data_IF_439976592697
#
_entry.id   IF_439976592697
#
_cell.length_a   1.000
_cell.length_b   1.000
_cell.length_c   1.000
_cell.angle_alpha   90.00
_cell.angle_beta   90.00
_cell.angle_gamma   90.00
#
_symmetry.space_group_name_H-M   'P 1'
#
loop_
_entity.id
_entity.type
_entity.pdbx_description
1 polymer ?
#
# COMPACT_ATOMS: atom_id res chain seq x y z
N UNK A 1 71.48 -16.73 35.04
CA UNK A 1 70.56 -16.92 35.60
C UNK A 1 69.83 -16.56 34.55
N UNK A 2 68.13 -16.87 34.28
CA UNK A 2 67.10 -17.12 33.10
C UNK A 2 66.68 -15.32 33.41
N UNK A 3 66.18 -14.34 32.20
CA UNK A 3 64.68 -14.85 31.62
C UNK A 3 64.87 -14.49 30.40
N UNK A 4 63.29 -14.86 30.14
CA UNK A 4 62.58 -15.13 28.54
C UNK A 4 61.82 -13.98 28.41
N UNK A 5 61.24 -13.09 27.07
CA UNK A 5 60.30 -12.93 26.39
C UNK A 5 59.84 -11.24 26.99
N UNK A 6 58.95 -10.69 26.15
CA UNK A 6 58.00 -10.49 24.90
C UNK A 6 57.69 -9.33 24.02
N UNK A 7 57.73 -9.96 22.61
CA UNK A 7 57.01 -8.91 21.54
C UNK A 7 56.05 -7.99 21.65
N UNK A 8 56.07 -6.89 20.55
CA UNK A 8 54.53 -6.46 19.88
C UNK A 8 53.65 -6.19 20.66
N UNK A 9 53.04 -5.14 20.76
CA UNK A 9 52.01 -4.64 20.70
C UNK A 9 51.59 -3.35 20.13
N UNK A 10 51.67 -2.91 19.04
CA UNK A 10 50.63 -1.59 18.43
C UNK A 10 50.24 -2.23 16.56
N UNK A 11 48.43 -2.59 17.04
CA UNK A 11 47.81 -3.01 16.10
C UNK A 11 46.61 -3.34 16.70
N UNK A 12 45.68 -2.14 17.10
CA UNK A 12 44.23 -3.38 17.48
C UNK A 12 43.63 -2.14 17.59
N UNK A 13 43.36 -0.75 17.06
CA UNK A 13 42.25 0.20 16.99
C UNK A 13 41.72 0.55 15.41
N UNK A 14 42.17 -0.05 14.70
CA UNK A 14 41.37 0.55 12.95
C UNK A 14 40.30 -0.38 12.72
N UNK A 15 40.09 -1.56 13.15
CA UNK A 15 39.55 -2.44 12.48
C UNK A 15 38.28 -2.65 12.99
N UNK A 16 37.45 -1.73 13.91
CA UNK A 16 36.59 -1.63 14.38
C UNK A 16 35.24 -0.87 13.59
N UNK A 17 36.05 0.06 13.13
CA UNK A 17 34.75 1.38 11.95
C UNK A 17 34.65 0.68 10.90
N UNK A 18 35.75 -0.16 10.12
CA UNK A 18 35.71 -0.79 8.90
C UNK A 18 34.85 -1.82 8.61
N UNK A 19 34.22 -2.68 9.60
CA UNK A 19 33.53 -3.88 9.57
C UNK A 19 31.80 -3.84 9.65
N UNK A 20 31.75 -2.05 10.57
CA UNK A 20 30.05 -1.75 10.53
C UNK A 20 29.83 -1.70 9.08
N UNK A 21 30.51 -1.13 8.34
CA UNK A 21 29.57 -0.75 7.03
C UNK A 21 29.42 -1.52 5.92
N UNK A 22 30.22 -3.09 6.11
CA UNK A 22 29.71 -4.27 4.93
C UNK A 22 28.84 -5.28 5.23
N UNK A 23 28.14 -4.76 6.54
CA UNK A 23 26.77 -5.74 7.31
C UNK A 23 25.40 -5.55 7.07
N UNK A 24 25.48 -4.23 6.06
CA UNK A 24 23.98 -3.47 5.90
C UNK A 24 23.68 -5.09 4.76
N UNK A 25 22.78 -6.58 5.19
CA UNK A 25 22.10 -7.25 3.99
C UNK A 25 21.32 -6.10 3.39
N UNK A 26 21.59 -6.13 2.04
CA UNK A 26 20.66 -5.78 0.97
C UNK A 26 19.52 -6.91 1.20
N UNK A 27 18.59 -6.84 2.07
CA UNK A 27 17.39 -7.51 2.18
C UNK A 27 16.53 -7.32 0.70
N UNK A 28 16.47 -8.10 -0.23
CA UNK A 28 15.07 -7.74 -1.10
C UNK A 28 14.08 -7.17 -0.39
N UNK A 29 13.68 -5.55 -1.11
CA UNK A 29 12.90 -5.14 -0.61
C UNK A 29 11.57 -6.07 -0.11
N UNK A 30 11.55 -6.21 1.27
CA UNK A 30 10.51 -7.03 1.94
C UNK A 30 8.79 -6.33 1.45
N UNK A 31 8.27 -7.45 1.21
CA UNK A 31 6.96 -7.01 1.04
C UNK A 31 6.31 -5.75 2.19
N UNK A 32 6.25 -4.76 1.23
CA UNK A 32 5.92 -3.30 1.60
C UNK A 32 4.61 -3.02 1.28
N UNK A 33 3.97 -2.94 2.40
CA UNK A 33 2.61 -2.33 2.95
C UNK A 33 2.53 -0.94 2.10
N UNK A 34 1.97 -0.49 1.00
CA UNK A 34 1.65 0.52 0.33
C UNK A 34 0.38 1.09 0.31
N UNK A 35 0.45 2.41 0.57
CA UNK A 35 -0.85 3.19 1.06
C UNK A 35 -1.21 3.91 -0.52
N UNK A 36 -2.28 3.67 -1.20
CA UNK A 36 -2.27 4.94 -2.13
C UNK A 36 -3.17 5.75 -1.84
N UNK A 37 -3.02 7.35 -1.70
CA UNK A 37 -4.16 7.82 -1.97
C UNK A 37 -4.83 8.38 -3.15
N UNK A 38 -6.28 8.18 -3.46
CA UNK A 38 -6.76 8.97 -4.66
C UNK A 38 -7.94 10.09 -4.50
N UNK A 39 -8.19 10.74 -5.87
CA UNK A 39 -8.96 12.02 -6.25
C UNK A 39 -9.36 11.45 -7.50
N UNK A 40 -10.90 12.06 -7.68
CA UNK A 40 -12.05 11.86 -8.98
C UNK A 40 -13.04 12.59 -9.04
N UNK A 41 -13.61 12.33 -10.18
CA UNK A 41 -14.89 13.09 -10.09
C UNK A 41 -15.68 11.52 -10.29
N UNK A 42 -17.27 12.18 -10.40
CA UNK A 42 -18.62 11.70 -10.33
C UNK A 42 -19.07 11.70 -11.34
N UNK A 43 -19.49 10.74 -12.19
CA UNK A 43 -19.82 10.96 -14.10
C UNK A 43 -20.93 11.42 -13.75
N UNK A 44 -22.14 11.49 -12.67
CA UNK A 44 -23.26 12.46 -12.56
C UNK A 44 -23.00 13.51 -12.18
N UNK A 45 -21.94 14.28 -12.20
CA UNK A 45 -21.76 15.98 -12.13
C UNK A 45 -21.13 16.55 -13.13
N UNK A 46 -21.75 17.50 -13.78
CA UNK A 46 -21.07 18.14 -14.83
C UNK A 46 -20.40 19.17 -14.31
N UNK A 47 -20.64 19.67 -13.32
CA UNK A 47 -20.10 21.00 -12.91
C UNK A 47 -18.84 19.97 -11.60
N UNK A 48 -18.55 19.24 -11.34
CA UNK A 48 -17.47 18.35 -10.74
C UNK A 48 -17.67 19.00 -8.70
N UNK A 49 -18.89 19.38 -8.39
CA UNK A 49 -18.48 19.68 -7.51
C UNK A 49 -19.33 18.66 -6.12
N UNK A 50 -19.03 17.51 -6.21
CA UNK A 50 -18.76 16.30 -5.79
C UNK A 50 -17.52 15.76 -5.85
N UNK A 51 -16.76 16.32 -5.25
CA UNK A 51 -15.31 15.43 -5.25
C UNK A 51 -15.67 14.01 -4.64
N UNK A 52 -14.44 13.13 -5.02
CA UNK A 52 -14.28 11.87 -4.87
C UNK A 52 -13.14 11.86 -4.44
N UNK A 53 -12.45 11.29 -3.15
CA UNK A 53 -11.49 10.85 -2.49
C UNK A 53 -11.43 9.57 -2.04
N UNK A 54 -10.12 9.43 -1.62
CA UNK A 54 -10.14 7.73 -0.90
C UNK A 54 -8.59 7.54 -1.12
N UNK A 55 -8.60 6.18 -0.20
CA UNK A 55 -7.51 5.55 -0.10
C UNK A 55 -7.70 4.06 -0.25
N UNK A 56 -6.32 3.13 -0.43
CA UNK A 56 -6.09 1.81 -0.43
C UNK A 56 -4.90 1.75 0.31
N UNK A 57 -4.57 0.22 0.79
CA UNK A 57 -3.93 -0.27 1.35
C UNK A 57 -3.49 -1.58 0.16
N UNK A 58 -2.60 -1.40 -0.33
CA UNK A 58 -2.38 -3.24 -0.92
C UNK A 58 -0.67 -3.15 -0.88
N UNK A 59 -1.17 -4.84 -0.36
CA UNK A 59 0.16 -6.00 -0.11
C UNK A 59 0.98 -5.77 -0.77
N UNK A 60 2.25 -5.87 -1.53
CA UNK A 60 2.59 -5.91 -3.08
C UNK A 60 3.29 -7.41 -3.04
N UNK A 61 3.34 -8.10 -1.34
CA UNK A 61 3.98 -9.60 -1.41
C UNK A 61 2.74 -10.65 -1.41
N UNK A 62 1.69 -9.63 -1.69
CA UNK A 62 0.79 -11.01 -1.62
C UNK A 62 1.10 -12.25 -3.25
N UNK A 63 0.94 -13.43 -2.38
CA UNK A 63 1.10 -14.50 -3.53
C UNK A 63 -0.32 -14.81 -4.26
N UNK A 64 -0.23 -14.82 -5.90
CA UNK A 64 -1.77 -14.70 -6.66
C UNK A 64 -1.35 -16.00 -7.86
N UNK A 65 -1.97 -16.14 -8.24
CA UNK A 65 -1.71 -16.88 -9.67
C UNK A 65 -2.56 -16.44 -10.90
N UNK A 66 -1.99 -16.82 -11.75
CA UNK A 66 -3.19 -16.38 -13.69
C UNK A 66 -3.26 -14.61 -13.29
N UNK A 67 -2.31 -13.92 -12.49
CA UNK A 67 -3.06 -12.36 -12.36
C UNK A 67 -3.92 -12.07 -11.20
N UNK A 68 -3.89 -13.05 -10.40
CA UNK A 68 -5.54 -12.92 -9.44
C UNK A 68 -4.77 -12.88 -8.21
N UNK A 69 -4.54 -12.19 -7.33
CA UNK A 69 -4.23 -12.01 -5.99
C UNK A 69 -5.33 -11.99 -4.68
N UNK A 70 -6.07 -12.63 -4.40
CA UNK A 70 -7.01 -12.36 -3.85
C UNK A 70 -6.58 -12.07 -2.27
N UNK A 71 -7.00 -10.97 -1.17
CA UNK A 71 -6.84 -10.77 -0.04
C UNK A 71 -5.35 -9.12 -0.14
N UNK A 72 -5.09 -8.82 -1.15
CA UNK A 72 -4.14 -8.14 -1.81
C UNK A 72 -4.71 -6.39 -1.02
N UNK A 73 -5.80 -6.49 -0.79
CA UNK A 73 -6.30 -5.32 -0.32
C UNK A 73 -6.28 -5.52 1.40
N UNK A 74 -5.53 -4.62 1.86
CA UNK A 74 -5.57 -4.78 3.29
C UNK A 74 -6.26 -3.56 3.84
N UNK A 75 -6.71 -2.45 3.40
CA UNK A 75 -7.12 -1.19 3.97
C UNK A 75 -8.30 -0.43 2.75
N UNK A 76 -9.17 0.15 2.85
CA UNK A 76 -10.16 1.06 1.85
C UNK A 76 -10.75 1.54 2.31
N UNK A 77 -10.47 3.10 1.54
CA UNK A 77 -11.60 4.14 2.14
C UNK A 77 -12.24 4.98 0.90
N UNK A 78 -13.40 5.46 0.99
CA UNK A 78 -13.78 5.99 -0.09
C UNK A 78 -15.07 7.31 0.59
N UNK A 79 -14.45 8.05 0.23
CA UNK A 79 -15.62 9.56 0.93
C UNK A 79 -16.44 10.09 -1.03
N UNK A 80 -17.35 10.45 -0.37
CA UNK A 80 -17.94 11.17 -2.17
C UNK A 80 -18.55 12.51 -1.19
N UNK A 81 -18.66 13.55 -1.75
CA UNK A 81 -18.83 14.64 -1.67
C UNK A 81 -17.67 15.33 -0.55
N UNK A 82 -18.59 16.70 0.34
CA UNK A 82 -17.62 17.52 1.22
C UNK A 82 -18.64 18.03 2.58
N UNK A 83 -18.04 17.85 3.54
CA UNK A 83 -19.01 18.28 4.58
C UNK A 83 -19.58 17.06 4.91
N UNK A 84 -20.59 18.23 5.87
CA UNK A 84 -21.63 17.22 6.48
C UNK A 84 -22.67 16.67 5.55
N UNK A 85 -22.89 15.65 5.65
CA UNK A 85 -23.55 14.45 4.64
C UNK A 85 -22.90 14.33 3.32
N UNK A 86 -21.35 14.18 3.21
CA UNK A 86 -20.29 12.94 2.65
C UNK A 86 -21.00 11.77 2.85
N UNK A 87 -20.60 10.57 1.67
CA UNK A 87 -20.92 9.81 1.97
C UNK A 87 -19.37 8.85 1.86
N UNK A 88 -19.69 7.97 2.82
CA UNK A 88 -18.43 7.43 3.35
C UNK A 88 -18.20 5.82 2.97
N UNK A 89 -17.51 5.13 2.32
CA UNK A 89 -17.06 3.67 2.36
C UNK A 89 -15.84 3.00 2.65
N UNK A 90 -15.96 2.37 3.69
CA UNK A 90 -14.73 1.50 3.94
C UNK A 90 -14.80 -0.31 3.56
N UNK A 91 -13.31 -0.88 3.51
CA UNK A 91 -13.16 -2.10 3.23
C UNK A 91 -14.24 -2.87 4.03
N UNK A 92 -14.98 -3.89 3.80
CA UNK A 92 -15.64 -4.73 4.43
C UNK A 92 -14.64 -5.84 4.44
N UNK A 93 -14.96 -6.79 5.79
CA UNK A 93 -14.59 -7.99 6.26
C UNK A 93 -15.24 -8.78 4.92
N UNK A 94 -14.48 -9.72 3.82
CA UNK A 94 -14.70 -10.24 2.67
C UNK A 94 -14.11 -10.51 1.77
N UNK A 95 -14.36 -10.99 0.33
CA UNK A 95 -13.54 -10.51 -0.59
C UNK A 95 -12.91 -9.58 -1.00
N UNK A 96 -12.00 -9.77 -1.33
CA UNK A 96 -10.92 -8.44 -2.00
C UNK A 96 -9.92 -9.34 -2.97
N UNK A 97 -9.60 -8.85 -3.83
CA UNK A 97 -8.44 -8.91 -4.90
C UNK A 97 -7.65 -7.90 -5.77
N UNK A 98 -6.79 -7.76 -5.87
CA UNK A 98 -6.02 -7.72 -7.41
C UNK A 98 -6.04 -8.26 -8.65
N UNK A 99 -6.34 -7.73 -9.63
CA UNK A 99 -6.26 -8.71 -10.63
C UNK A 99 -5.15 -7.78 -12.04
N UNK A 100 -4.56 -8.34 -12.24
CA UNK A 100 -3.75 -7.80 -13.88
C UNK A 100 -3.55 -8.66 -14.65
N UNK A 101 -4.45 -8.20 -15.81
CA UNK A 101 -4.64 -9.01 -17.03
C UNK A 101 -3.76 -8.43 -18.16
N UNK A 102 -3.52 -9.31 -19.11
CA UNK A 102 -3.10 -8.76 -20.16
C UNK A 102 -3.97 -8.89 -21.36
N UNK A 103 -4.04 -8.12 -22.73
CA UNK A 103 -4.63 -8.23 -23.63
C UNK A 103 -6.27 -8.66 -23.66
N UNK A 104 -6.98 -8.03 -22.73
CA UNK A 104 -8.50 -8.79 -22.25
C UNK A 104 -9.69 -7.90 -22.84
N UNK A 105 -10.82 -8.04 -22.90
CA UNK A 105 -12.18 -7.15 -22.94
C UNK A 105 -12.23 -6.46 -21.96
N UNK A 106 -11.49 -4.78 -22.58
CA UNK A 106 -12.22 -3.63 -21.89
C UNK A 106 -13.55 -3.04 -21.80
N UNK A 107 -14.16 -4.24 -22.65
CA UNK A 107 -16.01 -3.34 -22.89
C UNK A 107 -16.08 -2.65 -24.10
N UNK A 108 -17.08 -2.39 -24.50
CA UNK A 108 -17.36 -1.62 -25.83
C UNK A 108 -16.53 -2.27 -27.13
N UNK A 109 -16.47 -3.44 -27.13
CA UNK A 109 -14.98 -3.84 -28.20
C UNK A 109 -13.63 -3.90 -28.02
N UNK A 110 -13.21 -2.83 -27.31
CA UNK A 110 -11.87 -3.05 -26.93
C UNK A 110 -11.23 -4.18 -26.65
N UNK A 111 -9.96 -3.82 -26.62
CA UNK A 111 -9.26 -5.05 -26.06
C UNK A 111 -7.65 -4.41 -25.61
N UNK A 112 -7.41 -4.74 -24.38
CA UNK A 112 -5.89 -4.57 -23.96
C UNK A 112 -5.79 -4.74 -22.38
N UNK A 113 -5.05 -4.03 -21.86
CA UNK A 113 -4.12 -4.15 -20.36
C UNK A 113 -4.91 -3.74 -19.50
N UNK A 114 -5.18 -4.04 -17.92
CA UNK A 114 -5.93 -4.18 -17.04
C UNK A 114 -5.18 -4.40 -15.91
N UNK A 115 -5.64 -3.27 -15.15
CA UNK A 115 -5.46 -3.27 -13.75
C UNK A 115 -6.53 -3.18 -12.67
N UNK A 116 -6.96 -4.06 -11.83
CA UNK A 116 -8.45 -3.90 -11.41
C UNK A 116 -8.10 -4.20 -9.65
N UNK A 117 -8.31 -3.54 -9.25
CA UNK A 117 -8.56 -3.62 -7.31
C UNK A 117 -10.45 -3.80 -7.24
N UNK A 118 -10.83 -5.21 -6.62
CA UNK A 118 -12.44 -5.32 -6.34
C UNK A 118 -12.14 -5.50 -4.50
N UNK A 119 -13.04 -4.68 -4.03
CA UNK A 119 -13.10 -5.26 -2.55
C UNK A 119 -15.03 -5.11 -2.19
N UNK A 120 -15.40 -5.98 -1.67
CA UNK A 120 -16.20 -5.95 -0.66
C UNK A 120 -16.52 -4.37 -0.14
N UNK A 121 -17.36 -3.80 -0.35
CA UNK A 121 -18.15 -2.59 0.28
C UNK A 121 -18.70 -2.64 1.69
N UNK A 122 -18.36 -1.55 2.48
CA UNK A 122 -19.43 -1.04 3.74
C UNK A 122 -19.60 0.13 3.42
N UNK A 123 -21.10 0.92 3.65
CA UNK A 123 -21.65 2.09 4.30
C UNK A 123 -22.68 2.34 4.38
N UNK A 124 -23.33 3.51 4.53
CA UNK A 124 -24.53 3.70 5.15
C UNK A 124 -25.62 3.51 3.80
N UNK A 125 -26.85 3.01 4.01
CA UNK A 125 -27.63 2.71 3.08
C UNK A 125 -28.38 4.41 2.34
N UNK A 126 -28.16 3.84 0.81
CA UNK A 126 -29.14 5.53 0.21
C UNK A 126 -30.28 5.36 -0.43
N UNK A 127 -30.95 5.32 0.62
CA UNK A 127 -32.91 4.75 0.73
C UNK A 127 -32.91 3.56 0.67
N UNK A 128 -33.11 2.65 -0.24
CA UNK A 128 -33.47 0.87 0.14
C UNK A 128 -32.09 0.64 -0.40
N UNK A 129 -31.48 0.96 -0.73
CA UNK A 129 -29.74 0.42 -1.44
C UNK A 129 -28.72 0.53 -0.61
N UNK A 130 -28.24 -0.80 -0.44
CA UNK A 130 -26.89 -1.37 0.35
C UNK A 130 -25.75 -1.41 -0.14
N UNK A 131 -24.71 -0.79 0.11
CA UNK A 131 -23.54 -0.80 -0.79
C UNK A 131 -23.03 -2.40 -0.50
N UNK A 132 -22.50 -2.82 -1.50
CA UNK A 132 -21.65 -4.09 -1.36
C UNK A 132 -20.28 -4.54 -2.12
N UNK A 133 -19.85 -3.36 -3.12
CA UNK A 133 -18.72 -3.81 -3.78
C UNK A 133 -18.15 -2.27 -4.14
N UNK A 134 -16.95 -2.35 -4.41
CA UNK A 134 -15.96 -1.34 -4.75
C UNK A 134 -15.33 -1.73 -5.93
N UNK A 135 -15.11 -1.16 -6.83
CA UNK A 135 -14.00 -1.32 -7.86
C UNK A 135 -13.69 -0.11 -8.00
N UNK A 136 -12.11 -0.43 -8.28
CA UNK A 136 -11.00 0.53 -9.13
C UNK A 136 -10.54 -0.20 -10.42
N UNK A 137 -9.90 0.65 -10.97
CA UNK A 137 -9.47 -0.12 -12.61
C UNK A 137 -9.16 1.04 -13.39
N UNK A 138 -7.81 0.47 -13.72
CA UNK A 138 -7.31 1.40 -14.73
C UNK A 138 -6.68 0.24 -15.81
N UNK A 139 -7.21 1.04 -17.76
CA UNK A 139 -7.21 0.01 -18.66
C UNK A 139 -6.34 0.93 -19.52
N UNK A 140 -5.31 0.59 -19.88
CA UNK A 140 -4.75 0.65 -21.24
C UNK A 140 -5.22 -0.11 -22.68
N UNK A 141 -5.92 0.88 -23.15
CA UNK A 141 -5.95 0.14 -24.67
C UNK A 141 -5.07 0.13 -25.98
N UNK A 142 -4.43 0.73 -25.66
CA UNK A 142 -3.10 0.17 -26.55
C UNK A 142 -1.82 -1.38 -26.56
N UNK A 143 -2.50 -1.62 -24.88
CA UNK A 143 -2.03 -2.78 -24.47
C UNK A 143 -0.66 -2.72 -23.93
N UNK A 144 0.36 -3.38 -23.47
CA UNK A 144 1.79 -3.54 -23.53
C UNK A 144 2.00 -3.03 -22.11
N UNK A 145 0.61 -2.64 -21.54
CA UNK A 145 1.07 -1.79 -19.98
C UNK A 145 1.89 -2.99 -19.22
N UNK A 146 1.52 -4.20 -19.31
CA UNK A 146 2.13 -5.31 -18.58
C UNK A 146 3.16 -5.97 -19.41
N UNK A 147 4.32 -6.34 -18.82
CA UNK A 147 5.16 -7.21 -19.26
C UNK A 147 4.55 -9.07 -19.09
N UNK A 148 4.49 -9.07 -18.04
CA UNK A 148 3.68 -10.15 -17.38
C UNK A 148 2.37 -10.09 -16.16
N UNK A 149 1.48 -11.11 -15.38
CA UNK A 149 0.50 -11.27 -14.78
C UNK A 149 1.15 -10.84 -13.35
N UNK A 150 2.36 -10.36 -13.07
CA UNK A 150 2.91 -10.66 -11.48
C UNK A 150 2.57 -9.68 -10.78
N UNK A 151 2.15 -9.70 -10.06
CA UNK A 151 2.11 -8.48 -9.04
C UNK A 151 2.95 -7.13 -9.51
N UNK A 152 1.96 -6.08 -9.47
CA UNK A 152 2.50 -4.95 -9.68
C UNK A 152 1.62 -4.02 -9.42
N UNK A 153 2.32 -2.70 -8.28
CA UNK A 153 1.97 -1.42 -8.27
C UNK A 153 0.75 -1.28 -9.37
N UNK A 154 -0.25 -0.33 -8.86
CA UNK A 154 -1.27 0.22 -10.00
C UNK A 154 -0.21 1.28 -11.01
N UNK A 155 -1.10 1.11 -12.07
CA UNK A 155 -0.24 2.22 -12.84
C UNK A 155 -0.42 3.53 -13.23
N UNK A 156 0.74 4.51 -13.52
CA UNK A 156 0.92 5.42 -13.55
C UNK A 156 -0.45 6.17 -14.09
N UNK A 157 -0.93 7.08 -13.98
CA UNK A 157 -2.36 7.66 -14.68
C UNK A 157 -2.12 8.39 -15.88
N UNK A 158 -0.52 8.34 -16.23
CA UNK A 158 -0.04 9.29 -17.39
C UNK A 158 0.03 8.06 -18.73
N UNK A 159 0.03 6.73 -18.55
CA UNK A 159 0.19 5.56 -19.43
C UNK A 159 -1.23 5.09 -19.66
N UNK A 160 -2.21 5.38 -18.82
CA UNK A 160 -3.51 4.14 -19.10
C UNK A 160 -4.43 5.42 -19.78
N UNK A 161 -5.19 4.77 -20.60
CA UNK A 161 -6.28 5.38 -21.46
C UNK A 161 -7.76 5.97 -20.68
N UNK A 162 -7.87 4.85 -19.41
CA UNK A 162 -8.71 5.23 -18.77
C UNK A 162 -8.73 3.91 -16.91
N UNK A 163 -8.88 5.56 -15.97
CA UNK A 163 -8.64 5.59 -14.80
C UNK A 163 -10.08 5.85 -13.94
N UNK A 164 -10.79 4.51 -13.56
CA UNK A 164 -12.10 4.24 -12.85
C UNK A 164 -12.32 3.67 -11.82
N UNK A 165 -13.34 4.81 -10.94
CA UNK A 165 -14.63 3.89 -9.63
C UNK A 165 -15.38 3.28 -9.88
N UNK A 166 -15.61 2.53 -9.16
CA UNK A 166 -17.45 2.44 -9.20
C UNK A 166 -17.75 1.84 -7.44
N UNK A 167 -18.75 2.37 -7.25
CA UNK A 167 -19.50 2.10 -5.67
C UNK A 167 -20.64 1.12 -6.49
N UNK A 168 -20.68 0.12 -5.77
CA UNK A 168 -22.31 -0.72 -6.88
C UNK A 168 -22.78 -0.82 -5.18
N UNK A 169 -23.87 -0.49 -5.53
CA UNK A 169 -25.54 -1.00 -4.59
C UNK A 169 -26.15 -1.44 -4.80
N UNK A 170 -26.96 -2.62 -3.76
CA UNK A 170 -28.09 -3.71 -4.15
C UNK A 170 -29.22 -3.22 -3.71
N UNK A 171 -30.27 -3.18 -4.35
CA UNK A 171 -31.68 -3.27 -3.19
C UNK A 171 -32.35 -4.29 -2.43
N UNK A 172 -33.44 -4.08 -1.99
CA UNK A 172 -33.30 -5.85 -1.15
C UNK A 172 -34.27 -6.90 -2.58
N UNK A 173 -34.46 -6.67 -3.27
CA UNK A 173 -34.43 -7.64 -4.03
C UNK A 173 -33.12 -8.27 -5.07
N UNK A 174 -32.09 -7.47 -4.66
CA UNK A 174 -30.18 -8.05 -5.10
C UNK A 174 -30.41 -7.41 -6.80
N UNK A 175 -31.25 -6.34 -6.96
CA UNK A 175 -30.76 -5.93 -8.37
C UNK A 175 -29.98 -4.50 -8.55
N UNK A 176 -28.52 -4.59 -8.73
CA UNK A 176 -27.39 -3.49 -8.62
C UNK A 176 -27.53 -2.44 -9.27
N UNK A 177 -27.39 -1.27 -8.50
CA UNK A 177 -26.73 0.23 -8.75
C UNK A 177 -25.91 0.33 -8.79
N UNK A 178 -25.08 0.98 -9.71
CA UNK A 178 -23.62 1.36 -9.90
C UNK A 178 -23.91 2.86 -9.72
N UNK A 179 -22.69 3.62 -8.92
CA UNK A 179 -22.35 5.12 -8.86
C UNK A 179 -20.81 4.54 -9.82
N UNK A 180 -20.61 5.63 -10.27
CA UNK A 180 -19.38 5.58 -11.44
C UNK A 180 -18.69 6.67 -11.50
N UNK A 181 -17.50 7.15 -11.93
CA UNK A 181 -16.49 8.02 -12.44
C UNK A 181 -15.09 7.68 -12.65
N UNK A 182 -14.02 9.07 -12.59
CA UNK A 182 -12.82 8.97 -13.21
C UNK A 182 -12.00 9.25 -11.80
N UNK A 183 -10.78 9.10 -12.23
CA UNK A 183 -9.61 9.14 -11.31
C UNK A 183 -8.84 10.43 -11.73
N UNK A 184 -8.76 11.39 -11.27
CA UNK A 184 -8.04 12.37 -11.76
C UNK A 184 -6.17 12.25 -10.94
N UNK A 185 -6.16 12.29 -9.66
CA UNK A 185 -5.14 12.00 -8.87
C UNK A 185 -4.72 10.36 -8.15
N UNK A 186 -3.68 10.08 -8.23
CA UNK A 186 -3.20 8.76 -7.47
C UNK A 186 -1.97 9.46 -7.15
N UNK A 187 -1.61 8.60 -6.12
CA UNK A 187 -0.38 9.32 -5.42
C UNK A 187 0.15 8.21 -4.34
N UNK A 188 1.25 7.42 -4.63
CA UNK A 188 1.85 6.97 -3.08
C UNK A 188 2.21 7.57 -2.04
N UNK A 189 1.90 7.56 -1.17
CA UNK A 189 2.41 7.85 0.47
C UNK A 189 2.90 7.10 1.16
N UNK A 190 4.43 6.90 0.75
CA UNK A 190 5.14 6.51 1.69
C UNK A 190 4.58 6.31 3.33
N UNK A 191 4.91 5.15 3.84
CA UNK A 191 4.47 5.21 5.34
C UNK A 191 5.83 6.40 6.05
N UNK A 192 5.49 6.81 7.06
CA UNK A 192 6.41 7.98 7.69
C UNK A 192 7.38 6.96 8.13
N UNK A 193 8.70 7.48 7.32
CA UNK A 193 9.94 6.85 8.05
C UNK A 193 10.30 7.04 9.15
N UNK A 194 9.84 8.05 9.77
CA UNK A 194 9.76 8.33 11.40
C UNK A 194 8.89 7.45 12.21
N UNK A 195 7.73 6.91 12.03
CA UNK A 195 7.52 5.58 12.50
C UNK A 195 8.54 4.42 12.65
N UNK A 196 8.92 3.88 12.09
CA UNK A 196 10.14 3.23 11.82
C UNK A 196 11.33 3.35 12.73
N UNK A 197 12.16 4.33 12.53
CA UNK A 197 12.81 5.25 13.30
C UNK A 197 12.71 5.21 14.58
N UNK A 198 11.68 5.71 14.89
CA UNK A 198 10.96 6.12 16.60
C UNK A 198 11.10 4.81 17.00
N UNK A 199 10.01 3.68 16.13
CA UNK A 199 9.78 2.52 16.60
C UNK A 199 11.13 1.60 17.17
N UNK A 200 12.63 1.95 16.12
CA UNK A 200 14.39 1.12 16.52
C UNK A 200 14.91 1.73 17.78
N UNK A 201 13.93 3.24 17.62
CA UNK A 201 15.03 3.97 18.91
C UNK A 201 15.10 4.06 19.39
N UNK A 202 13.67 3.94 20.27
CA UNK A 202 12.62 3.05 21.40
C UNK A 202 13.57 1.74 22.01
N UNK A 203 13.53 0.97 21.12
CA UNK A 203 14.07 -0.20 21.35
C UNK A 203 15.84 -0.22 21.85
N UNK A 204 16.65 0.46 20.86
CA UNK A 204 17.59 0.79 21.23
C UNK A 204 17.79 1.64 22.46
N UNK A 205 16.86 2.52 23.01
CA UNK A 205 17.22 3.19 23.99
C UNK A 205 16.84 2.48 25.26
N UNK A 206 16.14 1.72 25.45
CA UNK A 206 15.37 0.95 26.62
C UNK A 206 16.34 -0.72 26.83
N UNK A 207 17.40 -1.22 25.64
CA UNK A 207 18.68 -1.60 25.87
C UNK A 207 19.52 -1.26 26.38
N UNK A 208 19.68 0.11 26.29
CA UNK A 208 21.05 0.59 27.17
C UNK A 208 20.42 1.45 27.85
N UNK A 209 19.19 1.81 28.61
CA UNK A 209 18.81 1.71 29.98
C UNK A 209 19.10 1.50 30.86
N UNK A 210 18.94 0.04 30.72
CA UNK A 210 18.93 -1.27 31.59
C UNK A 210 20.25 -1.73 31.75
N UNK A 211 21.34 -1.71 31.12
CA UNK A 211 22.51 -1.54 31.45
C UNK A 211 23.29 -1.03 31.56
N UNK A 212 23.70 0.42 31.62
CA UNK A 212 24.47 1.72 32.06
C UNK A 212 24.50 1.66 33.45
N UNK A 213 23.31 1.29 34.33
CA UNK A 213 23.43 1.87 35.81
C UNK A 213 24.05 1.06 36.37
N UNK A 214 24.07 -0.24 35.82
CA UNK A 214 24.52 -1.68 37.12
C UNK A 214 26.29 -1.26 37.17
N UNK A 215 26.87 -0.42 36.22
CA UNK A 215 28.66 -0.18 36.61
C UNK A 215 28.78 1.04 37.30
N UNK A 216 28.03 1.56 37.31
CA UNK A 216 28.14 2.93 38.03
C UNK A 216 27.91 3.17 39.61
N UNK A 217 27.97 1.67 40.15
CA UNK A 217 27.99 1.27 42.15
C UNK A 217 29.14 0.25 42.43
N UNK A 218 29.57 -0.10 41.51
CA UNK A 218 31.08 -0.69 42.42
C UNK A 218 32.36 0.00 42.13
N UNK A 219 32.59 0.93 41.92
CA UNK A 219 33.99 2.25 42.23
C UNK A 219 33.89 2.94 43.12
N UNK A 220 33.35 1.84 44.66
CA UNK A 220 34.15 2.75 45.82
C UNK A 220 35.43 2.06 46.56
N UNK A 221 36.66 1.99 46.45
CA UNK A 221 37.56 1.79 47.25
C UNK A 221 37.64 2.68 47.98
#
# INVERSE_FOLDING_TARGET
>A
MRMINPRFRKGGILAAVAVCSLLVPLAPAHAALVTYSFAGNFDGDPLGMTPITGSFQFDNGTSGSGGIYNSAVTGMSLTIGSGVGSYTSVLAPGANAVTISQNTNLGGGLLGDRWALVTAATGPQVGDFSPFRFDLRFDDDSGGLFTNTNLQDPPSLATVSAARWRLMFEDSLGDPVALRGSITSLTAVPLPAAVILFGAGLISLVGLGAGGLRNLRGSRA
#
